data_IF_934412214670
#
_entry.id   IF_934412214670
#
_cell.length_a   1.000
_cell.length_b   1.000
_cell.length_c   1.000
_cell.angle_alpha   90.00
_cell.angle_beta   90.00
_cell.angle_gamma   90.00
#
_symmetry.space_group_name_H-M   'P 1'
#
loop_
_entity.id
_entity.type
_entity.pdbx_description
1 polymer ?
#
# COMPACT_ATOMS: atom_id res chain seq x y z
N UNK A 1 19.83 -14.68 14.79
CA UNK A 1 19.21 -13.46 14.18
C UNK A 1 17.49 -13.98 14.34
N UNK A 2 16.62 -13.17 14.48
CA UNK A 2 14.97 -13.52 14.63
C UNK A 2 14.83 -13.83 13.09
N UNK A 3 13.97 -15.09 13.47
CA UNK A 3 13.62 -15.71 12.00
C UNK A 3 12.16 -14.84 11.73
N UNK A 4 12.24 -14.49 11.03
CA UNK A 4 11.28 -13.18 10.22
C UNK A 4 9.62 -14.00 10.04
N UNK A 5 9.98 -15.50 9.55
CA UNK A 5 9.11 -16.11 9.52
C UNK A 5 8.30 -16.24 11.24
N UNK A 6 8.85 -16.57 11.77
CA UNK A 6 8.27 -16.73 13.84
C UNK A 6 8.12 -15.45 13.88
N UNK A 7 8.59 -14.32 13.60
CA UNK A 7 8.01 -12.59 13.81
C UNK A 7 6.79 -12.52 13.14
N UNK A 8 6.80 -13.00 12.07
CA UNK A 8 5.93 -12.71 11.58
C UNK A 8 4.03 -13.70 11.62
N UNK A 9 4.37 -14.80 11.68
CA UNK A 9 3.84 -15.89 12.42
C UNK A 9 2.74 -14.97 13.92
N UNK A 10 3.56 -14.30 14.87
CA UNK A 10 2.89 -13.75 16.09
C UNK A 10 2.63 -12.88 15.98
N UNK A 11 3.25 -12.01 15.06
CA UNK A 11 2.62 -10.61 14.95
C UNK A 11 1.52 -10.02 14.20
N UNK A 12 1.32 -10.89 13.04
CA UNK A 12 0.39 -10.46 11.80
C UNK A 12 -0.60 -10.10 11.67
N UNK A 13 -1.13 -10.92 13.08
CA UNK A 13 -2.83 -10.20 13.86
C UNK A 13 -2.79 -8.96 14.31
N UNK A 14 -1.81 -8.41 15.16
CA UNK A 14 -1.67 -7.81 15.44
C UNK A 14 -1.26 -6.18 14.71
N UNK A 15 -0.24 -6.89 13.51
CA UNK A 15 0.24 -5.84 12.53
C UNK A 15 -1.05 -5.66 11.11
N UNK A 16 -2.30 -6.49 11.28
CA UNK A 16 -3.39 -6.51 10.67
C UNK A 16 -4.40 -6.08 11.25
N UNK A 17 -4.49 -5.37 12.47
CA UNK A 17 -5.86 -4.71 13.21
C UNK A 17 -6.36 -3.60 12.49
N UNK A 18 -5.18 -2.38 12.09
CA UNK A 18 -5.41 -1.50 11.46
C UNK A 18 -6.24 -1.18 10.11
N UNK A 19 -5.90 -2.52 9.08
CA UNK A 19 -5.99 -2.79 7.92
C UNK A 19 -8.05 -3.28 8.30
N UNK A 20 -8.04 -4.08 9.43
CA UNK A 20 -9.31 -4.38 9.82
C UNK A 20 -10.17 -3.54 10.45
N UNK A 21 -9.60 -2.66 11.34
CA UNK A 21 -10.65 -1.13 11.52
C UNK A 21 -10.67 -0.71 10.42
N UNK A 22 -10.05 -0.11 9.46
CA UNK A 22 -10.11 0.87 8.14
C UNK A 22 -11.24 -0.02 7.23
N UNK A 23 -11.11 -0.93 7.06
CA UNK A 23 -12.42 -2.56 6.44
C UNK A 23 -13.81 -1.94 6.68
N UNK A 24 -14.01 -2.41 8.07
CA UNK A 24 -15.32 -1.77 9.15
C UNK A 24 -15.59 -0.74 8.83
N UNK A 25 -14.64 0.42 8.91
CA UNK A 25 -15.18 1.55 8.82
C UNK A 25 -15.48 2.00 7.34
N UNK A 26 -14.96 1.70 6.30
CA UNK A 26 -15.34 1.69 4.81
C UNK A 26 -16.60 0.92 4.60
N UNK A 27 -17.00 -0.05 4.74
CA UNK A 27 -17.53 -1.06 4.67
C UNK A 27 -18.14 -1.82 6.01
N UNK A 28 -19.51 -1.13 6.51
CA UNK A 28 -19.31 -1.77 7.86
C UNK A 28 -20.13 -3.49 7.39
N UNK A 29 -20.57 -4.12 6.84
CA UNK A 29 -21.46 -5.27 6.07
C UNK A 29 -19.75 -6.36 5.78
N UNK A 30 -19.15 -5.80 5.50
CA UNK A 30 -17.76 -6.42 4.19
C UNK A 30 -17.20 -7.51 5.92
N UNK A 31 -17.14 -8.05 5.72
CA UNK A 31 -16.11 -8.84 6.93
C UNK A 31 -15.00 -9.70 5.85
N UNK A 32 -13.97 -8.97 5.70
CA UNK A 32 -12.89 -9.91 4.81
C UNK A 32 -12.76 -11.53 5.69
N UNK A 33 -12.36 -12.07 5.05
CA UNK A 33 -11.36 -13.18 5.97
C UNK A 33 -10.16 -12.76 6.64
N UNK A 34 -9.40 -13.53 7.66
CA UNK A 34 -8.28 -13.22 8.01
C UNK A 34 -7.50 -13.53 7.30
N UNK A 35 -7.61 -14.54 6.38
CA UNK A 35 -5.91 -14.27 5.06
C UNK A 35 -6.25 -13.12 4.57
N UNK A 36 -7.43 -12.80 3.84
CA UNK A 36 -6.99 -11.81 2.96
C UNK A 36 -6.26 -10.27 3.59
N UNK A 37 -7.08 -9.75 4.99
CA UNK A 37 -6.17 -9.19 6.06
C UNK A 37 -5.16 -9.32 6.45
N UNK A 38 -4.42 -10.44 6.63
CA UNK A 38 -3.05 -10.98 6.29
C UNK A 38 -2.39 -10.53 4.96
N UNK A 39 -2.86 -10.65 4.08
CA UNK A 39 -1.99 -10.72 3.01
C UNK A 39 -2.11 -9.01 2.46
N UNK A 40 -3.53 -8.13 2.85
CA UNK A 40 -3.10 -6.70 2.89
C UNK A 40 -1.87 -6.59 3.37
N UNK A 41 -1.59 -6.93 4.87
CA UNK A 41 -0.68 -6.10 5.94
C UNK A 41 0.72 -6.66 5.06
N UNK A 42 1.17 -8.16 4.57
CA UNK A 42 1.80 -8.15 3.62
C UNK A 42 2.42 -7.47 2.47
N UNK A 43 1.56 -7.04 1.95
CA UNK A 43 1.97 -5.81 0.95
C UNK A 43 2.16 -4.70 1.56
N UNK A 44 1.30 -4.36 2.57
CA UNK A 44 2.27 -2.85 3.09
C UNK A 44 3.24 -3.25 3.48
N UNK A 45 3.81 -4.41 4.26
CA UNK A 45 5.28 -4.60 4.75
C UNK A 45 6.04 -4.76 3.11
N UNK A 46 5.56 -5.36 2.10
CA UNK A 46 6.25 -5.24 0.75
C UNK A 46 6.58 -3.92 0.54
N UNK A 47 5.56 -2.75 0.04
CA UNK A 47 5.79 -1.79 0.16
C UNK A 47 6.89 -0.79 1.27
N UNK A 48 6.78 -0.99 2.19
CA UNK A 48 7.60 -0.64 3.50
C UNK A 48 9.25 -1.35 2.95
N UNK A 49 9.29 -1.87 2.32
CA UNK A 49 10.88 -2.97 2.03
C UNK A 49 10.85 -2.34 1.21
N UNK A 50 10.54 -2.48 0.26
CA UNK A 50 11.06 -1.25 -1.44
C UNK A 50 11.20 -0.84 -1.61
N UNK A 51 10.76 0.71 -0.38
CA UNK A 51 11.19 1.91 -0.45
C UNK A 51 12.41 1.73 0.72
N UNK A 52 12.82 0.73 1.34
CA UNK A 52 14.45 0.65 2.36
C UNK A 52 15.33 -0.18 1.19
N UNK A 53 14.64 -0.09 0.04
CA UNK A 53 16.25 -1.28 -0.83
C UNK A 53 15.93 -2.09 -0.89
N UNK A 54 14.56 -3.15 -0.26
CA UNK A 54 14.70 -4.60 -0.09
C UNK A 54 13.19 -5.13 -0.71
N UNK A 55 13.45 -6.60 -0.44
CA UNK A 55 12.00 -7.28 -0.67
C UNK A 55 11.71 -7.92 0.57
N UNK A 56 10.58 -8.36 0.19
CA UNK A 56 10.18 -10.24 0.71
C UNK A 56 11.08 -11.17 0.26
N UNK A 57 11.35 -10.97 -0.82
CA UNK A 57 12.42 -12.15 -0.99
C UNK A 57 13.64 -12.18 -0.05
N UNK A 58 14.04 -10.85 0.26
CA UNK A 58 15.41 -11.56 1.29
C UNK A 58 14.87 -11.65 2.82
N UNK A 59 13.86 -12.36 3.02
CA UNK A 59 13.71 -12.39 4.24
C UNK A 59 12.93 -14.17 3.87
N UNK A 60 13.97 -15.13 4.14
CA UNK A 60 13.70 -16.12 3.43
C UNK A 60 12.53 -16.98 4.65
N UNK A 61 11.61 -17.47 4.66
CA UNK A 61 10.68 -18.10 4.77
C UNK A 61 9.22 -17.44 5.51
N UNK A 62 9.54 -16.02 4.57
CA UNK A 62 7.78 -15.26 5.24
C UNK A 62 6.73 -15.75 3.56
N UNK A 63 5.71 -15.48 4.29
CA UNK A 63 4.49 -16.38 3.17
C UNK A 63 4.76 -14.72 2.58
N UNK A 64 4.39 -15.52 0.92
CA UNK A 64 4.23 -14.33 -0.35
C UNK A 64 2.46 -14.39 0.00
N UNK A 65 1.69 -12.94 -0.38
CA UNK A 65 0.78 -12.77 -0.56
C UNK A 65 -0.14 -13.17 -1.44
N UNK A 66 -1.08 -13.75 -1.50
CA UNK A 66 -2.02 -14.81 -3.18
C UNK A 66 -2.65 -12.92 -3.65
N UNK A 67 -2.45 -13.42 -4.85
CA UNK A 67 -1.84 -12.03 -5.52
C UNK A 67 -2.95 -11.41 -6.73
N UNK A 68 -4.36 -12.03 -6.95
CA UNK A 68 -5.13 -11.81 -7.88
C UNK A 68 -5.63 -10.26 -7.73
N UNK A 69 -6.46 -10.21 -7.00
CA UNK A 69 -7.21 -8.86 -6.27
C UNK A 69 -5.54 -7.62 -5.52
N UNK A 70 -4.72 -8.20 -5.18
CA UNK A 70 -4.08 -7.01 -4.57
C UNK A 70 -3.00 -6.97 -5.73
N UNK A 71 -2.63 -7.43 -6.87
CA UNK A 71 -2.03 -6.90 -8.20
C UNK A 71 -2.57 -5.84 -8.31
N UNK A 72 -4.01 -5.59 -8.20
CA UNK A 72 -4.26 -4.27 -8.90
C UNK A 72 -3.86 -2.98 -7.94
N UNK A 73 -3.44 -3.15 -6.88
CA UNK A 73 -2.63 -2.18 -6.01
C UNK A 73 -1.14 -1.86 -6.72
N UNK A 74 -0.73 -2.93 -7.43
CA UNK A 74 0.97 -2.43 -8.33
C UNK A 74 0.29 -1.66 -9.58
N UNK A 75 -0.85 -1.97 -9.91
CA UNK A 75 -0.87 -0.68 -11.42
C UNK A 75 -1.71 0.18 -10.55
N UNK A 76 -1.57 0.64 -9.13
CA UNK A 76 -1.65 1.82 -8.55
C UNK A 76 -0.83 2.91 -9.64
N UNK A 77 0.25 2.24 -9.46
CA UNK A 77 0.88 3.78 -10.44
C UNK A 77 0.58 3.72 -11.32
N UNK A 78 0.11 2.97 -12.82
CA UNK A 78 -0.57 2.86 -13.73
C UNK A 78 -2.16 3.68 -13.34
N UNK A 79 -2.60 3.38 -12.50
CA UNK A 79 -4.02 4.13 -12.40
C UNK A 79 -3.63 5.78 -11.89
N UNK A 80 -2.60 5.90 -11.04
CA UNK A 80 -2.25 7.19 -10.85
C UNK A 80 -2.12 7.99 -12.10
N UNK A 81 -1.23 7.46 -13.25
CA UNK A 81 -1.20 8.13 -14.36
C UNK A 81 -2.53 8.23 -15.11
N UNK A 82 -2.82 7.56 -15.36
CA UNK A 82 -4.59 7.68 -16.19
C UNK A 82 -5.25 8.19 -15.63
N UNK A 83 -5.24 8.33 -14.14
CA UNK A 83 -6.41 9.49 -13.35
C UNK A 83 -5.42 10.68 -13.21
N UNK A 84 -4.48 10.75 -13.73
CA UNK A 84 -4.01 12.26 -13.52
C UNK A 84 -4.22 13.30 -14.83
N UNK A 85 -4.99 14.65 -14.02
CA UNK A 85 -5.41 15.65 -14.88
C UNK A 85 -4.67 16.60 -15.30
N UNK A 86 -4.18 16.67 -16.27
CA UNK A 86 -2.85 17.58 -17.16
C UNK A 86 -3.77 19.00 -17.14
N UNK A 87 -4.81 18.83 -17.09
CA UNK A 87 -5.73 20.36 -17.12
C UNK A 87 -5.58 20.98 -16.29
N UNK A 88 -5.74 20.27 -14.77
CA UNK A 88 -6.04 20.95 -13.58
C UNK A 88 -4.15 21.43 -13.56
N UNK A 89 -3.55 20.46 -13.49
CA UNK A 89 -2.11 20.49 -12.97
C UNK A 89 -1.23 21.77 -14.30
N UNK A 90 -1.84 22.25 -15.06
CA UNK A 90 -1.72 23.26 -16.22
C UNK A 90 -1.84 24.47 -15.60
N UNK A 91 -3.46 24.15 -15.25
CA UNK A 91 -4.41 25.56 -14.78
C UNK A 91 -3.08 26.05 -13.10
N UNK A 92 -2.77 25.22 -12.28
CA UNK A 92 -2.31 25.64 -11.09
C UNK A 92 -0.69 25.74 -11.54
N UNK A 93 0.09 25.08 -12.76
CA UNK A 93 1.63 25.51 -12.79
C UNK A 93 1.24 27.46 -13.24
N UNK A 94 0.54 27.71 -14.07
CA UNK A 94 0.10 29.03 -14.84
C UNK A 94 -0.26 30.09 -13.65
N UNK A 95 -0.80 29.61 -12.54
CA UNK A 95 -1.16 30.30 -11.05
C UNK A 95 0.18 30.72 -10.39
N UNK A 96 1.08 29.33 -10.62
CA UNK A 96 2.13 29.54 -10.02
C UNK A 96 3.59 29.97 -10.60
N UNK A 97 3.26 30.19 -11.71
CA UNK A 97 4.38 30.93 -12.70
C UNK A 97 3.77 32.30 -12.50
N UNK A 98 2.70 32.76 -12.44
CA UNK A 98 2.60 34.31 -12.28
C UNK A 98 2.31 34.35 -10.80
N UNK A 99 2.29 33.84 -9.62
CA UNK A 99 3.22 34.40 -8.02
C UNK A 99 4.09 34.67 -8.50
N UNK A 100 5.45 33.65 -8.95
CA UNK A 100 6.89 33.98 -8.64
C UNK A 100 7.09 34.88 -9.55
N UNK A 101 6.16 35.45 -10.74
CA UNK A 101 6.82 36.93 -11.07
C UNK A 101 5.69 38.52 -10.77
N UNK A 102 5.83 38.46 -9.85
CA UNK A 102 5.08 39.59 -8.96
C UNK A 102 6.29 40.36 -8.56
N UNK A 103 6.83 41.35 -9.58
CA UNK A 103 7.74 42.23 -8.38
C UNK A 103 6.41 42.89 -7.34
#
# INVERSE_FOLDING_TARGET
>A
MSNPCLVWEKTSDVLSDDIRHYTRQQNPVLSLSSSIIRDKCLIEIKKLLNLNGKSLKDYSGMPVPNNVELMREENSYIQAELSYDVEEMTILHGHCYESLNVD
#
